data_IF_067937888184
#
_entry.id   IF_067937888184
#
_cell.length_a   1.000
_cell.length_b   1.000
_cell.length_c   1.000
_cell.angle_alpha   90.00
_cell.angle_beta   90.00
_cell.angle_gamma   90.00
#
_symmetry.space_group_name_H-M   'P 1'
#
loop_
_entity.id
_entity.type
_entity.pdbx_description
1 polymer ?
#
# COMPACT_ATOMS: atom_id res chain seq x y z
N UNK A 1 3.73 26.67 -36.85
CA UNK A 1 2.94 25.47 -36.80
C UNK A 1 3.93 24.45 -36.71
N UNK A 2 4.19 23.87 -35.72
CA UNK A 2 5.22 22.75 -35.74
C UNK A 2 4.78 21.66 -34.77
N UNK A 3 3.78 20.81 -35.35
CA UNK A 3 3.28 19.59 -34.58
C UNK A 3 4.10 18.73 -34.14
N UNK A 4 4.26 18.88 -32.66
CA UNK A 4 4.67 17.62 -31.96
C UNK A 4 3.70 16.70 -31.51
N UNK A 5 4.11 15.52 -32.25
CA UNK A 5 3.67 14.24 -32.45
C UNK A 5 4.08 13.52 -30.96
N UNK A 6 3.48 13.07 -30.14
CA UNK A 6 3.57 12.78 -29.08
C UNK A 6 4.44 11.12 -29.45
N UNK A 7 5.82 10.40 -28.42
CA UNK A 7 6.67 9.72 -28.45
C UNK A 7 5.60 8.83 -27.76
N UNK A 8 5.12 7.68 -28.34
CA UNK A 8 4.56 6.44 -27.36
C UNK A 8 5.43 5.52 -26.64
N UNK A 9 5.53 5.65 -25.54
CA UNK A 9 6.08 4.70 -25.05
C UNK A 9 5.84 3.44 -24.60
N UNK A 10 7.03 2.22 -25.14
CA UNK A 10 6.31 0.99 -25.50
C UNK A 10 5.70 0.36 -23.69
N UNK A 11 4.39 -0.24 -24.02
CA UNK A 11 3.46 -0.65 -22.74
C UNK A 11 4.88 -2.26 -22.65
N UNK A 12 4.99 -2.56 -21.66
CA UNK A 12 5.71 -3.68 -21.16
C UNK A 12 4.53 -4.52 -21.63
N UNK A 13 4.96 -5.82 -22.02
CA UNK A 13 4.20 -7.17 -22.57
C UNK A 13 2.92 -7.85 -21.20
N UNK A 14 2.19 -7.76 -21.25
CA UNK A 14 0.82 -8.12 -20.34
C UNK A 14 1.14 -9.60 -20.47
N UNK A 15 2.39 -9.86 -19.58
CA UNK A 15 2.51 -11.17 -19.57
C UNK A 15 1.26 -11.92 -18.63
N UNK A 16 0.78 -12.56 -19.01
CA UNK A 16 -0.12 -13.31 -18.10
C UNK A 16 0.58 -14.62 -17.11
N UNK A 17 1.71 -14.56 -16.52
CA UNK A 17 2.36 -15.34 -15.64
C UNK A 17 1.74 -15.64 -14.80
N UNK A 18 1.37 -17.20 -15.57
CA UNK A 18 0.90 -18.06 -14.34
C UNK A 18 2.40 -18.45 -13.64
N UNK A 19 2.00 -17.84 -12.65
CA UNK A 19 3.36 -17.70 -11.76
C UNK A 19 3.26 -18.96 -10.85
N UNK A 20 4.35 -19.92 -10.46
CA UNK A 20 4.15 -21.29 -9.94
C UNK A 20 4.23 -21.32 -8.22
N UNK A 21 3.25 -22.36 -8.38
CA UNK A 21 3.06 -21.57 -6.32
C UNK A 21 4.36 -22.22 -5.58
N UNK A 22 4.44 -21.66 -4.14
CA UNK A 22 5.69 -21.79 -3.42
C UNK A 22 6.14 -23.71 -4.01
N UNK A 23 5.43 -24.56 -3.58
CA UNK A 23 5.12 -25.86 -4.01
C UNK A 23 5.69 -26.21 -5.47
N UNK A 24 5.37 -26.01 -6.21
CA UNK A 24 5.92 -25.95 -7.66
C UNK A 24 7.11 -25.75 -8.11
N UNK A 25 7.49 -24.21 -7.56
CA UNK A 25 8.70 -23.54 -7.58
C UNK A 25 9.87 -24.31 -6.78
N UNK A 26 9.37 -24.74 -5.50
CA UNK A 26 10.10 -25.81 -4.42
C UNK A 26 10.62 -26.98 -5.07
N UNK A 27 9.40 -27.90 -5.92
CA UNK A 27 9.85 -28.60 -6.72
C UNK A 27 10.75 -28.55 -7.82
N UNK A 28 10.38 -27.61 -8.39
CA UNK A 28 11.58 -27.46 -10.00
C UNK A 28 12.64 -26.76 -9.42
N UNK A 29 13.11 -26.84 -8.07
CA UNK A 29 14.30 -26.13 -7.56
C UNK A 29 14.87 -27.14 -6.95
N UNK A 30 13.99 -28.07 -6.50
CA UNK A 30 14.61 -29.49 -6.04
C UNK A 30 16.59 -29.70 -6.60
N UNK A 31 16.59 -30.04 -7.96
CA UNK A 31 17.90 -30.36 -8.10
C UNK A 31 18.75 -29.48 -8.03
N UNK A 32 17.89 -28.16 -8.14
CA UNK A 32 19.52 -27.38 -7.66
C UNK A 32 19.59 -27.00 -6.37
N UNK A 33 18.75 -27.41 -5.20
CA UNK A 33 18.84 -27.31 -3.92
C UNK A 33 19.50 -28.70 -3.48
N UNK A 34 19.76 -29.19 -3.59
CA UNK A 34 20.58 -30.77 -3.28
C UNK A 34 21.83 -30.26 -3.09
N UNK A 35 22.66 -29.33 -3.31
CA UNK A 35 23.59 -28.84 -3.20
C UNK A 35 23.46 -27.91 -2.19
N UNK A 36 22.72 -27.55 -1.70
CA UNK A 36 22.63 -26.15 -0.91
C UNK A 36 21.97 -25.94 0.85
N UNK A 37 22.84 -25.61 1.66
CA UNK A 37 22.19 -25.75 2.58
C UNK A 37 20.70 -24.86 2.74
N UNK A 38 19.93 -25.90 2.46
CA UNK A 38 18.38 -25.54 2.75
C UNK A 38 17.97 -25.21 4.35
N UNK A 39 17.24 -24.56 4.63
CA UNK A 39 16.33 -23.71 5.93
C UNK A 39 15.47 -25.18 5.80
N UNK A 40 15.57 -25.54 7.28
CA UNK A 40 14.10 -26.50 7.63
C UNK A 40 12.90 -26.01 7.10
N UNK A 41 12.57 -26.48 5.86
CA UNK A 41 11.76 -25.79 4.63
C UNK A 41 9.91 -25.20 5.61
N UNK A 42 10.07 -25.74 6.56
CA UNK A 42 8.81 -25.95 7.34
C UNK A 42 8.40 -24.50 8.55
N UNK A 43 9.94 -23.91 8.84
CA UNK A 43 9.52 -23.17 10.43
C UNK A 43 10.01 -21.88 10.30
N UNK A 44 10.28 -21.40 8.70
CA UNK A 44 10.51 -20.05 8.70
C UNK A 44 9.67 -19.18 8.67
N UNK A 45 9.38 -18.06 9.85
CA UNK A 45 8.32 -17.00 9.67
C UNK A 45 8.75 -16.39 9.28
N UNK A 46 7.41 -15.66 8.22
CA UNK A 46 7.29 -14.83 7.17
C UNK A 46 8.77 -13.37 7.48
N UNK A 47 9.29 -13.30 6.12
CA UNK A 47 10.08 -12.16 6.58
C UNK A 47 9.46 -10.64 7.18
N UNK A 48 8.25 -10.46 6.68
CA UNK A 48 7.60 -9.12 7.26
C UNK A 48 7.83 -9.75 8.76
N UNK A 49 7.44 -10.47 9.31
CA UNK A 49 7.50 -10.56 10.86
C UNK A 49 9.29 -10.32 11.56
N UNK A 50 10.18 -10.47 10.72
CA UNK A 50 11.55 -10.25 11.22
C UNK A 50 12.19 -8.88 10.88
N UNK A 51 11.74 -8.34 9.95
CA UNK A 51 12.47 -6.81 10.03
C UNK A 51 10.99 -5.85 10.27
N UNK A 52 11.22 -5.45 11.79
CA UNK A 52 10.85 -4.16 12.58
C UNK A 52 12.03 -3.29 12.28
N UNK A 53 12.24 -2.62 11.12
CA UNK A 53 13.18 -1.47 11.29
C UNK A 53 11.47 -0.30 11.07
N UNK A 54 11.44 -0.25 12.48
CA UNK A 54 10.14 1.12 12.61
C UNK A 54 11.28 2.15 12.31
N UNK A 55 11.45 3.05 10.74
CA UNK A 55 11.48 4.17 10.91
C UNK A 55 11.64 5.09 11.67
N UNK A 56 12.20 6.23 12.31
CA UNK A 56 12.45 6.81 13.62
C UNK A 56 11.01 7.53 13.34
N UNK A 57 10.13 7.44 14.32
CA UNK A 57 8.66 8.45 14.20
C UNK A 57 9.38 9.82 13.43
N UNK A 58 8.59 10.49 13.53
CA UNK A 58 8.98 11.71 12.57
C UNK A 58 7.36 12.97 12.75
N UNK A 59 7.99 14.28 12.96
CA UNK A 59 7.31 15.42 12.64
C UNK A 59 7.68 15.78 11.58
N UNK A 60 6.70 16.00 10.23
CA UNK A 60 6.55 17.14 9.21
C UNK A 60 6.24 18.61 8.89
N UNK A 61 6.67 18.97 8.36
CA UNK A 61 5.44 20.41 8.12
C UNK A 61 4.42 19.86 6.77
N UNK A 62 3.31 20.74 6.80
CA UNK A 62 2.65 20.84 5.96
C UNK A 62 1.92 22.27 5.69
N UNK A 63 1.20 22.37 4.49
CA UNK A 63 0.29 23.36 4.26
C UNK A 63 -0.76 23.37 4.52
N UNK A 64 -1.69 23.83 5.43
CA UNK A 64 -2.65 24.46 5.71
C UNK A 64 -4.12 24.44 4.39
N UNK A 65 -5.21 23.22 4.54
CA UNK A 65 -6.26 23.50 3.10
C UNK A 65 -7.16 24.37 3.60
N UNK A 66 -7.35 23.98 5.35
CA UNK A 66 -8.66 24.65 6.01
C UNK A 66 -8.34 25.41 7.14
N UNK A 67 -9.07 26.15 7.53
CA UNK A 67 -8.86 26.95 9.07
C UNK A 67 -8.72 25.80 10.18
N UNK A 68 -7.76 26.22 11.17
CA UNK A 68 -7.54 25.34 12.65
C UNK A 68 -8.61 24.91 13.07
N UNK A 69 -8.23 23.99 13.83
CA UNK A 69 -9.66 23.45 14.97
C UNK A 69 -10.39 21.55 14.48
N UNK A 70 -10.80 21.18 15.49
CA UNK A 70 -11.29 20.12 15.03
C UNK A 70 -12.52 20.59 14.56
N UNK A 71 -13.07 19.54 13.53
CA UNK A 71 -14.54 19.12 13.04
C UNK A 71 -15.41 17.95 13.37
N UNK A 72 -16.64 17.78 13.79
CA UNK A 72 -17.59 17.22 14.04
C UNK A 72 -17.86 16.54 12.96
N UNK A 73 -18.04 15.17 12.41
CA UNK A 73 -18.04 14.38 11.45
C UNK A 73 -19.50 14.44 11.88
N UNK A 74 -20.72 14.57 10.63
CA UNK A 74 -22.11 14.25 10.96
C UNK A 74 -22.44 12.56 10.43
N UNK A 75 -23.55 11.84 11.17
CA UNK A 75 -23.02 10.21 10.74
C UNK A 75 -23.74 10.05 9.71
N UNK A 76 -23.54 9.18 9.51
CA UNK A 76 -24.50 8.84 8.18
C UNK A 76 -25.08 7.63 7.63
N UNK A 77 -26.61 7.42 7.02
CA UNK A 77 -27.32 5.62 7.60
C UNK A 77 -26.85 5.27 6.06
N UNK A 78 -26.67 5.76 4.90
CA UNK A 78 -26.35 4.63 3.80
C UNK A 78 -24.75 4.86 3.48
N UNK A 79 -24.09 3.47 3.25
CA UNK A 79 -22.95 3.28 2.71
C UNK A 79 -22.57 4.17 1.54
N UNK A 80 -21.55 4.68 1.04
CA UNK A 80 -21.03 5.65 0.34
C UNK A 80 -19.83 5.10 -0.26
N UNK A 81 -19.55 4.53 0.19
CA UNK A 81 -18.24 3.08 -0.13
C UNK A 81 -18.76 2.07 -0.80
N UNK A 82 -18.35 2.03 -2.05
CA UNK A 82 -19.05 0.95 -3.05
C UNK A 82 -17.75 -0.23 -3.57
N UNK A 83 -16.53 0.24 -2.89
CA UNK A 83 -15.82 -0.96 -2.44
C UNK A 83 -14.47 -1.06 -2.10
N UNK A 84 -13.23 -2.18 -1.94
CA UNK A 84 -12.17 -1.63 -0.99
C UNK A 84 -11.12 -2.59 -2.31
N UNK A 85 -10.33 -1.70 -1.76
CA UNK A 85 -8.40 -2.10 -2.15
C UNK A 85 -8.02 -2.38 -1.28
N UNK A 86 -7.27 -3.36 -1.18
CA UNK A 86 -6.14 -4.12 -0.71
C UNK A 86 -5.15 -4.85 -1.05
N UNK A 87 -3.99 -5.42 -0.83
CA UNK A 87 -2.66 -6.17 -1.33
C UNK A 87 -2.71 -6.80 0.16
N UNK A 88 -1.81 -8.19 -0.06
CA UNK A 88 -0.95 -8.99 1.31
C UNK A 88 0.47 -9.22 0.35
N UNK A 89 1.30 -9.09 1.33
CA UNK A 89 2.33 -9.80 0.89
C UNK A 89 2.47 -10.90 2.08
N UNK A 90 3.66 -12.31 0.98
CA UNK A 90 4.01 -13.36 1.71
C UNK A 90 5.74 -13.34 1.30
N UNK A 91 6.79 -13.36 2.10
CA UNK A 91 8.20 -13.62 2.11
C UNK A 91 8.80 -14.48 2.76
N UNK A 92 9.41 -15.67 2.29
CA UNK A 92 10.14 -16.72 3.29
C UNK A 92 11.38 -16.51 2.39
N UNK A 93 12.22 -17.49 3.24
CA UNK A 93 13.62 -17.68 2.80
C UNK A 93 13.76 -19.47 2.75
N UNK A 94 13.84 -19.26 1.32
CA UNK A 94 13.86 -21.21 0.90
C UNK A 94 14.76 -21.87 1.07
N UNK A 95 16.12 -21.25 1.12
CA UNK A 95 17.21 -21.86 1.12
C UNK A 95 18.45 -20.77 1.35
N UNK A 96 19.89 -21.15 1.28
CA UNK A 96 20.72 -20.24 1.25
C UNK A 96 21.65 -21.05 0.14
N UNK A 97 22.45 -20.26 -0.68
CA UNK A 97 23.40 -20.93 -1.57
C UNK A 97 24.63 -19.82 -0.99
N UNK A 98 25.69 -20.50 -0.31
CA UNK A 98 26.91 -20.09 0.33
C UNK A 98 27.07 -18.60 1.15
N UNK A 99 26.23 -18.82 1.89
CA UNK A 99 25.15 -17.96 2.99
C UNK A 99 24.59 -17.18 2.41
N UNK A 100 24.05 -16.73 0.94
CA UNK A 100 23.33 -15.72 -0.06
C UNK A 100 21.61 -16.55 -0.12
N UNK A 101 20.97 -15.43 0.69
CA UNK A 101 19.42 -16.22 1.27
C UNK A 101 18.77 -16.32 -0.80
N UNK A 102 17.63 -17.17 -1.01
CA UNK A 102 17.31 -17.57 -1.94
C UNK A 102 15.86 -17.52 -1.44
N UNK A 103 14.86 -16.40 -1.63
CA UNK A 103 13.74 -15.49 -0.80
C UNK A 103 12.43 -16.07 -2.09
N UNK A 104 11.86 -16.58 -1.36
CA UNK A 104 10.38 -17.00 -2.59
C UNK A 104 9.28 -16.16 -1.62
N UNK A 105 8.78 -14.87 -2.54
CA UNK A 105 7.38 -14.01 -2.15
C UNK A 105 6.50 -14.43 -3.05
N UNK A 106 5.00 -14.41 -2.50
CA UNK A 106 3.98 -13.84 -3.01
C UNK A 106 3.68 -12.72 -2.62
N UNK A 107 2.73 -11.51 -3.72
CA UNK A 107 1.98 -10.26 -3.47
C UNK A 107 0.87 -10.36 -4.09
N UNK A 108 -0.34 -10.28 -3.97
CA UNK A 108 -1.93 -10.22 -4.37
C UNK A 108 -2.24 -9.07 -3.59
N UNK A 109 -3.48 -8.58 -4.87
CA UNK A 109 -4.59 -7.75 -4.57
C UNK A 109 -5.28 -7.83 -5.19
N UNK A 110 -6.62 -7.41 -4.52
CA UNK A 110 -8.06 -7.09 -4.99
C UNK A 110 -9.01 -5.87 -4.16
N UNK A 111 -9.36 -6.14 -5.58
CA UNK A 111 -10.44 -5.02 -4.94
C UNK A 111 -11.86 -6.21 -4.74
N UNK A 112 -12.92 -5.21 -3.73
CA UNK A 112 -13.89 -6.16 -3.51
C UNK A 112 -15.43 -5.10 -3.29
N UNK A 113 -16.16 -5.36 -4.58
CA UNK A 113 -17.27 -4.63 -4.97
C UNK A 113 -18.68 -4.94 -3.55
N UNK A 114 -19.02 -3.44 -3.01
CA UNK A 114 -20.33 -4.63 -2.42
C UNK A 114 -21.52 -4.00 -3.52
N UNK A 115 -22.16 -5.59 -3.72
CA UNK A 115 -23.29 -6.03 -4.25
C UNK A 115 -24.58 -6.25 -3.75
N UNK A 116 -25.76 -5.63 -3.41
CA UNK A 116 -26.64 -6.26 -2.61
C UNK A 116 -26.58 -6.50 -0.95
N UNK A 117 -25.16 -5.34 -0.49
CA UNK A 117 -24.85 -5.42 0.80
C UNK A 117 -23.90 -6.79 1.13
N UNK A 118 -23.70 -7.21 0.01
CA UNK A 118 -22.18 -8.76 -0.12
C UNK A 118 -20.96 -8.26 -0.29
N UNK A 119 -20.31 -8.80 -0.45
CA UNK A 119 -18.83 -8.06 -0.74
C UNK A 119 -18.46 -9.35 -2.29
N UNK A 120 -18.03 -8.83 -3.36
CA UNK A 120 -17.95 -9.36 -4.44
C UNK A 120 -16.46 -9.14 -5.09
N UNK A 121 -15.69 -10.19 -5.47
CA UNK A 121 -14.68 -10.00 -6.29
C UNK A 121 -15.04 -9.11 -7.65
N UNK A 122 -14.60 -7.55 -7.84
CA UNK A 122 -15.18 -6.92 -8.92
C UNK A 122 -14.40 -7.18 -10.26
N UNK A 123 -13.33 -7.62 -9.94
CA UNK A 123 -11.99 -8.42 -10.82
C UNK A 123 -11.35 -9.27 -10.57
N UNK A 124 -10.90 -10.14 -11.49
CA UNK A 124 -9.64 -11.23 -10.81
C UNK A 124 -9.09 -10.47 -9.92
N UNK A 125 -8.57 -11.16 -8.72
CA UNK A 125 -7.61 -10.77 -8.13
C UNK A 125 -5.93 -11.11 -8.63
N UNK A 126 -5.24 -10.01 -8.36
CA UNK A 126 -3.74 -10.34 -9.38
C UNK A 126 -3.06 -10.59 -8.09
N UNK A 127 -2.20 -11.92 -8.81
CA UNK A 127 -1.21 -12.69 -7.74
C UNK A 127 0.02 -12.75 -8.70
N UNK A 128 1.19 -12.24 -7.64
CA UNK A 128 2.65 -12.62 -8.62
C UNK A 128 3.34 -13.09 -7.48
N UNK A 129 4.07 -13.84 -8.11
CA UNK A 129 5.04 -15.01 -7.13
C UNK A 129 6.93 -14.71 -8.02
N UNK A 130 7.61 -14.46 -7.15
CA UNK A 130 9.21 -14.32 -7.62
C UNK A 130 9.75 -14.88 -6.55
N UNK A 131 11.10 -15.37 -7.45
CA UNK A 131 12.09 -15.54 -6.29
C UNK A 131 13.19 -14.88 -6.67
N UNK A 132 13.27 -14.11 -5.16
CA UNK A 132 14.20 -13.02 -4.96
C UNK A 132 15.84 -13.19 -4.81
N UNK A 133 17.14 -13.00 -5.67
CA UNK A 133 18.17 -13.55 -4.95
C UNK A 133 19.43 -12.42 -5.65
N UNK A 134 20.33 -12.91 -5.30
CA UNK A 134 21.20 -11.81 -5.54
C UNK A 134 22.09 -12.46 -6.83
N UNK A 135 22.42 -11.99 -7.72
CA UNK A 135 22.84 -12.39 -9.26
C UNK A 135 24.23 -12.63 -9.21
N UNK A 136 24.61 -11.90 -8.52
CA UNK A 136 26.42 -11.28 -8.01
C UNK A 136 26.89 -12.93 -7.00
N UNK A 137 25.98 -12.86 -6.32
CA UNK A 137 26.16 -13.81 -4.81
C UNK A 137 26.36 -15.22 -5.32
N UNK A 138 25.33 -15.45 -6.28
CA UNK A 138 24.94 -16.27 -6.93
C UNK A 138 25.80 -16.67 -7.86
N UNK A 139 26.47 -16.11 -8.34
CA UNK A 139 26.96 -16.55 -10.08
C UNK A 139 26.38 -16.71 -11.25
N UNK A 140 26.97 -16.24 -11.99
CA UNK A 140 26.15 -16.83 -13.80
C UNK A 140 25.51 -17.99 -14.26
N UNK A 141 26.19 -18.93 -13.58
CA UNK A 141 26.01 -20.28 -13.66
C UNK A 141 24.94 -20.95 -13.03
N UNK A 142 24.63 -20.52 -11.55
CA UNK A 142 23.42 -20.73 -10.97
C UNK A 142 21.86 -19.92 -11.07
N UNK A 143 22.77 -18.67 -11.53
CA UNK A 143 21.71 -17.84 -11.90
C UNK A 143 20.37 -18.34 -12.99
N UNK A 144 21.51 -19.08 -14.34
CA UNK A 144 20.81 -19.29 -15.37
C UNK A 144 20.03 -20.81 -15.26
N UNK A 145 20.78 -21.71 -14.22
CA UNK A 145 19.55 -22.57 -13.73
C UNK A 145 18.05 -22.84 -12.89
N UNK A 146 18.45 -21.59 -12.80
CA UNK A 146 17.30 -20.66 -11.72
C UNK A 146 16.18 -20.14 -12.66
N UNK A 147 16.60 -19.33 -14.12
CA UNK A 147 16.04 -19.16 -14.63
C UNK A 147 15.36 -20.44 -15.78
N UNK A 148 16.34 -21.05 -15.85
CA UNK A 148 15.96 -22.58 -17.11
C UNK A 148 14.99 -23.22 -16.48
N UNK A 149 14.96 -23.62 -14.90
CA UNK A 149 13.36 -24.13 -14.08
C UNK A 149 12.82 -23.68 -14.11
N UNK A 150 12.18 -22.26 -14.98
CA UNK A 150 10.83 -21.85 -15.07
C UNK A 150 10.42 -20.89 -14.17
N UNK A 151 11.61 -20.97 -13.35
CA UNK A 151 10.68 -19.58 -12.21
C UNK A 151 11.07 -17.73 -12.41
N UNK A 152 10.16 -17.18 -12.27
CA UNK A 152 10.43 -15.63 -12.24
C UNK A 152 11.66 -15.33 -11.41
N UNK A 153 12.63 -15.05 -11.57
CA UNK A 153 13.94 -14.93 -10.64
C UNK A 153 13.95 -13.38 -10.70
N UNK A 154 13.95 -12.45 -9.91
CA UNK A 154 14.52 -10.70 -9.12
C UNK A 154 15.70 -10.95 -8.82
N UNK A 155 16.77 -10.34 -9.26
CA UNK A 155 17.79 -9.48 -8.79
C UNK A 155 17.34 -8.66 -7.75
N UNK A 156 18.09 -8.95 -6.52
CA UNK A 156 17.70 -8.40 -5.07
C UNK A 156 18.72 -6.81 -5.15
N UNK A 157 19.88 -7.21 -6.31
CA UNK A 157 21.13 -6.17 -6.74
C UNK A 157 20.41 -4.79 -7.57
N UNK A 158 19.67 -5.90 -8.34
CA UNK A 158 19.20 -5.03 -9.70
C UNK A 158 18.32 -4.50 -9.62
N UNK A 159 18.02 -2.97 -8.96
CA UNK A 159 17.19 -1.92 -9.18
C UNK A 159 17.34 -0.79 -9.04
N UNK A 160 17.77 -0.03 -10.24
CA UNK A 160 16.92 1.21 -10.68
C UNK A 160 17.52 2.22 -9.77
N UNK A 161 18.69 2.51 -9.19
CA UNK A 161 19.24 4.08 -8.15
C UNK A 161 19.03 4.96 -9.54
N UNK A 162 18.92 6.06 -8.85
CA UNK A 162 18.60 7.25 -9.93
C UNK A 162 20.15 7.54 -9.90
N UNK A 163 20.88 7.68 -11.20
CA UNK A 163 22.32 7.83 -11.28
C UNK A 163 23.37 7.74 -10.18
N UNK A 164 23.93 6.67 -10.41
CA UNK A 164 25.17 6.55 -9.82
C UNK A 164 25.69 6.05 -8.36
N UNK A 165 24.49 5.85 -7.77
CA UNK A 165 24.92 5.18 -6.60
C UNK A 165 25.09 3.35 -6.72
N UNK A 166 26.57 3.52 -6.76
CA UNK A 166 27.00 1.91 -6.81
C UNK A 166 27.04 1.26 -5.85
N UNK A 167 25.56 0.41 -5.32
CA UNK A 167 25.49 -0.30 -3.92
C UNK A 167 26.84 -1.46 -4.06
N UNK A 168 27.89 -0.56 -3.63
CA UNK A 168 29.12 -1.49 -3.47
C UNK A 168 28.98 -2.05 -2.33
N UNK A 169 29.14 -3.69 -2.22
CA UNK A 169 29.08 -4.79 -1.25
C UNK A 169 27.53 -4.96 -0.44
N UNK A 170 26.50 -5.83 -1.26
CA UNK A 170 25.15 -5.70 -1.16
C UNK A 170 25.53 -7.39 -0.22
N UNK A 171 26.83 -7.88 0.02
CA UNK A 171 26.90 -9.51 -0.02
C UNK A 171 26.34 -9.61 1.61
N UNK A 172 25.98 -8.65 2.86
CA UNK A 172 24.95 -8.79 3.88
C UNK A 172 23.89 -9.92 3.70
N UNK A 173 23.92 -11.31 4.46
CA UNK A 173 22.74 -11.60 4.19
C UNK A 173 21.47 -10.76 4.64
N UNK A 174 21.24 -10.08 5.82
CA UNK A 174 20.48 -9.10 6.35
C UNK A 174 20.38 -8.10 5.39
N UNK A 175 20.85 -7.84 4.87
CA UNK A 175 21.15 -6.58 3.94
C UNK A 175 20.00 -7.06 2.92
N UNK A 176 20.41 -8.18 2.17
CA UNK A 176 19.95 -8.87 1.04
C UNK A 176 18.44 -9.40 1.26
N UNK A 177 18.14 -9.73 2.59
CA UNK A 177 16.95 -9.69 3.01
C UNK A 177 15.95 -8.42 3.08
N UNK A 178 16.27 -7.39 3.64
CA UNK A 178 15.82 -6.01 4.10
C UNK A 178 15.47 -5.55 2.52
N UNK A 179 16.46 -5.29 1.42
CA UNK A 179 15.85 -4.99 0.05
C UNK A 179 15.05 -5.76 -0.62
N UNK A 180 15.97 -7.97 -0.48
CA UNK A 180 14.24 -8.19 -0.73
C UNK A 180 12.47 -8.10 -0.24
N UNK A 181 12.54 -7.51 1.10
CA UNK A 181 11.45 -7.23 1.15
C UNK A 181 10.73 -5.77 1.20
N UNK A 182 11.72 -4.94 0.57
CA UNK A 182 11.30 -3.42 0.41
C UNK A 182 11.02 -3.47 -1.31
N UNK A 183 11.61 -4.72 -2.33
CA UNK A 183 10.77 -4.90 -3.58
C UNK A 183 9.70 -5.76 -3.50
N UNK A 184 9.28 -6.68 -2.78
CA UNK A 184 8.00 -7.10 -2.14
C UNK A 184 7.08 -5.76 -1.95
N UNK A 185 7.65 -5.27 -0.79
CA UNK A 185 6.17 -4.11 -0.89
C UNK A 185 5.99 -3.79 -2.47
N UNK A 186 6.92 -3.33 -2.79
CA UNK A 186 7.29 -1.88 -4.34
C UNK A 186 6.23 -2.76 -5.31
N UNK A 187 6.80 -4.14 -5.25
CA UNK A 187 5.59 -4.74 -6.46
C UNK A 187 4.08 -5.18 -5.71
N UNK A 188 3.99 -5.14 -4.28
CA UNK A 188 2.69 -5.07 -3.67
C UNK A 188 1.60 -3.79 -4.08
N UNK A 189 2.43 -2.99 -3.80
CA UNK A 189 2.07 -1.70 -3.71
C UNK A 189 1.61 -1.32 -5.65
N UNK A 190 2.52 -1.80 -6.65
CA UNK A 190 2.11 -2.15 -7.80
C UNK A 190 0.90 -2.42 -8.48
N UNK A 191 0.28 -3.55 -7.59
CA UNK A 191 -0.71 -4.85 -8.07
C UNK A 191 -1.48 -3.51 -7.92
N UNK A 192 -1.67 -3.07 -6.51
CA UNK A 192 -3.01 -2.19 -5.98
C UNK A 192 -3.26 -0.64 -6.59
N UNK A 193 -1.99 -0.09 -7.23
CA UNK A 193 -1.68 0.87 -8.43
C UNK A 193 -2.74 0.60 -9.61
N UNK A 194 -2.28 -0.92 -9.93
CA UNK A 194 -3.07 -0.81 -11.28
C UNK A 194 -4.31 -1.57 -11.05
N UNK A 195 -5.14 -1.93 -9.98
CA UNK A 195 -6.64 -1.99 -9.73
C UNK A 195 -6.93 -0.65 -9.04
N UNK A 196 -6.70 0.26 -8.29
CA UNK A 196 -7.36 1.42 -8.42
C UNK A 196 -7.23 2.52 -9.42
N UNK A 197 -6.25 2.45 -10.54
CA UNK A 197 -6.11 3.12 -11.88
C UNK A 197 -6.95 2.42 -12.83
N UNK A 198 -7.52 0.90 -12.98
CA UNK A 198 -8.44 0.08 -13.75
C UNK A 198 -9.91 0.53 -12.91
N UNK A 199 -10.25 0.58 -11.67
CA UNK A 199 -11.58 1.16 -11.10
C UNK A 199 -11.58 2.38 -11.13
N UNK A 200 -10.73 3.63 -11.08
CA UNK A 200 -11.14 4.23 -11.71
C UNK A 200 -11.56 4.85 -13.00
N UNK A 201 -10.92 4.10 -13.76
CA UNK A 201 -10.88 4.30 -15.40
C UNK A 201 -12.63 3.64 -15.82
N UNK A 202 -12.91 3.10 -14.85
CA UNK A 202 -14.53 2.14 -15.53
C UNK A 202 -15.46 2.12 -14.59
N UNK A 203 -15.19 3.22 -13.00
CA UNK A 203 -16.49 3.47 -12.18
C UNK A 203 -16.22 4.50 -11.47
N UNK A 204 -17.59 5.17 -11.78
CA UNK A 204 -17.60 6.20 -10.84
C UNK A 204 -18.25 6.23 -9.21
N UNK A 205 -18.28 5.48 -8.55
CA UNK A 205 -18.18 4.98 -7.11
C UNK A 205 -17.15 5.25 -6.18
N UNK A 206 -17.61 4.88 -5.23
CA UNK A 206 -16.27 5.39 -4.21
C UNK A 206 -15.44 4.20 -4.23
N UNK A 207 -14.21 3.97 -3.97
CA UNK A 207 -12.84 3.51 -3.90
C UNK A 207 -12.12 3.14 -2.56
N UNK A 208 -12.12 3.07 -1.25
CA UNK A 208 -11.56 3.45 -0.31
C UNK A 208 -10.21 2.09 -0.56
N UNK A 209 -8.75 2.59 -0.22
CA UNK A 209 -7.90 1.89 -0.57
C UNK A 209 -7.41 2.35 0.76
N UNK A 210 -6.56 0.79 1.28
CA UNK A 210 -5.68 0.59 2.75
C UNK A 210 -4.46 1.06 2.35
N UNK A 211 -4.38 2.32 2.75
CA UNK A 211 -2.80 3.24 2.51
C UNK A 211 -2.87 4.19 1.75
N UNK A 212 -1.78 5.15 2.45
CA UNK A 212 -1.64 6.10 1.35
C UNK A 212 -1.38 6.23 -0.38
N UNK A 213 -1.90 7.16 -0.94
CA UNK A 213 -2.22 7.64 -2.39
C UNK A 213 -0.96 8.13 -2.58
N UNK A 214 0.02 9.12 -1.63
CA UNK A 214 0.68 10.15 -1.88
C UNK A 214 1.84 9.40 -3.15
N UNK A 215 2.47 10.47 -3.63
CA UNK A 215 3.68 9.60 -4.90
C UNK A 215 3.76 8.77 -5.82
N UNK A 216 2.82 7.83 -5.59
CA UNK A 216 2.53 6.62 -6.72
C UNK A 216 1.29 6.20 -6.90
N UNK A 217 0.31 6.55 -7.08
CA UNK A 217 -0.90 6.70 -7.54
C UNK A 217 -0.88 7.72 -8.65
N UNK A 218 -1.48 7.23 -9.63
CA UNK A 218 -1.69 9.03 -10.90
C UNK A 218 -3.40 9.30 -10.62
N UNK A 219 -3.65 9.14 -9.33
CA UNK A 219 -4.95 9.94 -8.94
C UNK A 219 -5.19 11.12 -9.65
N UNK A 220 -6.41 11.90 -10.03
CA UNK A 220 -6.96 13.01 -10.62
C UNK A 220 -7.92 13.33 -9.19
N UNK A 221 -8.25 14.53 -8.91
CA UNK A 221 -9.40 15.08 -8.23
C UNK A 221 -10.48 14.40 -8.79
N UNK A 222 -11.03 14.30 -9.63
CA UNK A 222 -12.03 13.38 -10.25
C UNK A 222 -12.13 11.86 -9.78
N UNK A 223 -10.91 11.16 -9.83
CA UNK A 223 -11.05 10.23 -9.12
C UNK A 223 -11.80 9.55 -7.95
N UNK A 224 -12.89 8.70 -8.17
CA UNK A 224 -13.38 8.54 -7.03
C UNK A 224 -13.04 7.50 -6.23
N UNK A 225 -11.69 8.03 -5.62
CA UNK A 225 -10.77 6.90 -4.53
C UNK A 225 -10.24 7.60 -3.81
N UNK A 226 -10.28 6.99 -2.41
CA UNK A 226 -9.39 7.71 -1.56
C UNK A 226 -8.70 6.92 -0.71
N UNK A 227 -7.43 7.12 -0.34
CA UNK A 227 -6.62 6.52 0.95
C UNK A 227 -7.17 6.39 2.30
N UNK A 228 -6.75 5.30 2.95
CA UNK A 228 -6.76 5.66 4.76
C UNK A 228 -5.50 5.28 4.82
N UNK A 229 -5.01 5.67 5.67
CA UNK A 229 -3.42 5.58 6.79
C UNK A 229 -3.80 4.94 8.04
N UNK A 230 -3.34 4.00 8.71
CA UNK A 230 -3.49 3.42 9.45
C UNK A 230 -2.16 3.79 10.48
N UNK A 231 -1.24 4.04 9.93
CA UNK A 231 0.41 3.95 10.61
C UNK A 231 0.63 5.68 10.40
N UNK A 232 1.04 5.86 11.59
CA UNK A 232 1.14 7.33 12.09
C UNK A 232 2.73 7.44 12.11
N UNK A 233 3.49 6.97 11.45
CA UNK A 233 5.27 7.18 11.71
C UNK A 233 5.29 8.40 11.16
N UNK A 234 4.70 9.16 10.04
CA UNK A 234 4.71 10.58 9.89
C UNK A 234 3.81 11.33 10.53
N UNK A 235 3.72 12.28 11.43
CA UNK A 235 2.66 13.47 11.87
C UNK A 235 2.65 14.55 11.23
N UNK A 236 1.83 15.02 10.64
CA UNK A 236 2.05 16.42 10.02
C UNK A 236 1.51 17.20 10.30
N UNK A 237 2.47 18.61 10.55
CA UNK A 237 1.71 19.64 11.43
C UNK A 237 2.61 20.56 12.22
N UNK A 238 2.75 21.53 12.91
CA UNK A 238 3.62 21.74 13.93
C UNK A 238 2.69 21.48 15.30
N UNK A 239 3.53 21.64 16.48
CA UNK A 239 3.17 21.41 17.34
C UNK A 239 1.81 21.84 18.13
N UNK A 240 1.25 22.91 17.87
CA UNK A 240 -0.26 23.08 17.80
C UNK A 240 -1.24 22.23 17.16
N UNK A 241 -1.08 22.21 16.17
CA UNK A 241 -1.59 20.97 15.33
C UNK A 241 -1.92 19.30 15.73
N UNK A 242 -0.71 19.23 16.03
CA UNK A 242 -0.56 17.57 16.44
C UNK A 242 -0.69 17.46 17.57
N UNK A 243 -1.24 18.30 18.63
CA UNK A 243 -1.59 18.18 20.13
C UNK A 243 -3.27 18.11 19.91
N UNK A 244 -3.79 19.48 18.53
CA UNK A 244 -5.40 18.67 18.25
C UNK A 244 -5.50 17.62 17.65
N UNK A 245 -4.60 17.30 16.70
CA UNK A 245 -4.79 15.90 15.98
C UNK A 245 -5.08 14.91 17.33
N UNK A 246 -3.83 14.75 18.15
CA UNK A 246 -4.34 13.76 19.40
C UNK A 246 -4.95 14.06 20.07
N UNK A 247 -5.78 15.02 19.78
CA UNK A 247 -6.65 15.16 21.15
C UNK A 247 -8.44 15.22 20.54
N UNK A 248 -8.22 14.84 18.76
CA UNK A 248 -9.49 14.03 18.22
C UNK A 248 -10.47 13.63 19.02
N UNK A 249 -11.44 13.61 19.46
CA UNK A 249 -12.72 13.03 19.53
C UNK A 249 -12.79 12.12 18.65
N UNK A 250 -14.01 10.67 18.82
CA UNK A 250 -14.69 9.74 18.40
C UNK A 250 -15.16 10.97 17.52
N UNK A 251 -15.51 10.53 15.94
CA UNK A 251 -16.65 11.31 15.01
C UNK A 251 -15.75 12.64 14.75
N UNK A 252 -14.92 13.07 15.05
CA UNK A 252 -13.99 14.01 14.97
C UNK A 252 -12.97 13.68 13.53
N UNK A 253 -12.66 15.18 12.90
CA UNK A 253 -11.79 14.80 11.74
C UNK A 253 -11.01 16.52 12.14
N UNK A 254 -9.71 16.18 11.96
CA UNK A 254 -8.83 17.32 11.72
C UNK A 254 -8.80 18.50 10.40
N UNK A 255 -8.97 19.49 10.28
CA UNK A 255 -8.95 20.42 9.37
C UNK A 255 -7.88 19.68 8.01
N UNK A 256 -8.29 19.72 6.85
CA UNK A 256 -7.23 19.44 5.86
C UNK A 256 -6.21 19.94 5.62
N UNK A 257 -5.04 19.46 4.91
CA UNK A 257 -3.79 19.86 4.66
C UNK A 257 -3.32 19.34 4.07
N UNK A 258 -2.14 19.80 2.83
CA UNK A 258 -1.29 19.24 2.14
C UNK A 258 -0.11 18.35 2.22
N UNK A 259 -0.03 17.52 1.94
CA UNK A 259 1.44 16.50 1.82
C UNK A 259 2.27 16.28 0.75
N UNK A 260 2.89 16.51 0.32
CA UNK A 260 3.77 15.97 -0.60
C UNK A 260 4.63 17.36 -1.12
N UNK A 261 6.21 16.97 -1.99
CA UNK A 261 7.39 17.84 -2.09
C UNK A 261 7.31 18.80 -3.34
N UNK A 262 6.09 18.26 -4.31
CA UNK A 262 5.54 18.73 -5.79
C UNK A 262 4.52 18.93 -5.77
N UNK A 263 3.51 20.03 -6.41
CA UNK A 263 1.92 20.15 -6.72
C UNK A 263 1.72 18.76 -7.27
N UNK A 264 2.10 18.34 -8.28
CA UNK A 264 1.85 17.47 -9.20
C UNK A 264 1.33 15.82 -8.73
N UNK A 265 2.16 16.20 -7.11
CA UNK A 265 2.29 14.65 -6.54
C UNK A 265 1.11 14.90 -5.40
N UNK A 266 1.06 16.12 -5.27
CA UNK A 266 0.44 15.98 -3.56
C UNK A 266 -1.07 15.68 -3.57
N UNK A 267 -1.22 15.47 -2.16
CA UNK A 267 -2.43 14.83 -2.06
C UNK A 267 -2.88 15.71 -0.78
N UNK A 268 -4.57 15.53 -0.77
CA UNK A 268 -4.73 16.49 0.36
C UNK A 268 -5.07 15.39 1.45
N UNK A 269 -4.29 15.80 2.61
CA UNK A 269 -4.95 14.98 3.85
C UNK A 269 -5.69 15.12 5.24
N UNK A 270 -6.41 14.41 6.08
CA UNK A 270 -7.05 15.33 7.29
C UNK A 270 -6.79 13.41 8.26
N UNK A 271 -6.49 13.93 9.45
CA UNK A 271 -6.83 12.99 10.29
C UNK A 271 -8.14 13.03 11.10
N UNK A 272 -8.55 11.82 11.10
CA UNK A 272 -9.74 11.25 11.62
C UNK A 272 -9.96 9.96 12.43
N UNK A 273 -11.18 10.30 13.73
CA UNK A 273 -10.97 9.57 15.11
C UNK A 273 -12.38 8.71 14.66
N UNK A 274 -12.16 7.47 14.59
CA UNK A 274 -12.85 6.70 14.57
C UNK A 274 -13.52 5.95 15.57
N UNK A 275 -12.79 5.58 16.54
CA UNK A 275 -12.88 5.69 18.29
C UNK A 275 -12.25 6.08 19.29
N UNK A 276 -13.24 6.08 20.01
CA UNK A 276 -12.33 7.38 21.60
C UNK A 276 -11.33 6.54 21.42
N UNK A 277 -10.09 7.41 21.77
CA UNK A 277 -8.80 6.97 22.58
C UNK A 277 -8.99 6.26 23.50
N UNK A 278 -8.71 5.13 23.77
CA UNK A 278 -8.73 4.04 25.01
C UNK A 278 -7.28 4.02 25.35
N UNK A 279 -6.76 3.25 26.78
CA UNK A 279 -6.02 3.10 27.63
C UNK A 279 -4.63 4.13 27.51
N UNK A 280 -4.90 5.59 27.30
CA UNK A 280 -3.96 6.44 27.18
C UNK A 280 -3.29 6.48 26.00
N UNK A 281 -3.40 5.70 24.49
CA UNK A 281 -2.72 5.90 23.54
C UNK A 281 -3.59 7.05 22.94
N UNK A 282 -2.74 8.08 22.19
CA UNK A 282 -3.61 9.23 21.58
C UNK A 282 -3.47 8.49 20.35
N UNK A 283 -2.99 7.69 19.50
CA UNK A 283 -3.30 7.10 18.24
C UNK A 283 -4.21 6.05 18.15
N UNK A 284 -4.86 5.58 18.62
CA UNK A 284 -6.33 4.63 19.10
C UNK A 284 -7.23 4.98 18.39
N UNK A 285 -7.64 4.67 16.89
CA UNK A 285 -8.63 4.98 16.55
C UNK A 285 -8.26 6.04 15.56
N UNK A 286 -7.10 6.42 15.74
CA UNK A 286 -6.81 7.36 14.65
C UNK A 286 -6.35 7.19 13.31
N UNK A 287 -7.02 7.73 12.17
CA UNK A 287 -6.91 7.06 10.56
C UNK A 287 -6.49 8.62 10.12
N UNK A 288 -5.57 8.21 8.97
CA UNK A 288 -5.46 9.77 7.96
C UNK A 288 -5.72 9.30 6.74
N UNK A 289 -6.40 10.31 6.50
CA UNK A 289 -7.18 9.94 5.39
C UNK A 289 -6.41 10.80 3.81
N UNK A 290 -6.72 10.70 3.04
CA UNK A 290 -5.81 11.14 1.24
C UNK A 290 -6.82 11.06 0.31
N UNK A 291 -7.32 12.02 -0.63
CA UNK A 291 -7.27 12.40 -1.62
C UNK A 291 -6.64 13.18 -2.57
N UNK A 292 -7.00 13.00 -3.69
CA UNK A 292 -6.22 13.81 -5.01
C UNK A 292 -7.12 15.45 -4.72
N UNK A 293 -6.31 16.50 -4.53
CA UNK A 293 -7.10 17.72 -4.30
C UNK A 293 -7.04 18.05 -5.96
N UNK A 294 -8.31 19.26 -6.18
CA UNK A 294 -8.49 20.16 -7.10
C UNK A 294 -6.90 20.81 -7.03
N UNK A 295 -6.90 21.06 -8.48
CA UNK A 295 -5.42 22.04 -8.60
C UNK A 295 -5.85 23.38 -8.26
N UNK A 296 -6.98 24.12 -8.35
CA UNK A 296 -6.87 25.31 -7.29
C UNK A 296 -6.64 25.33 -6.20
N UNK A 297 -7.67 24.12 -5.32
CA UNK A 297 -7.25 24.18 -4.04
C UNK A 297 -5.78 23.58 -3.39
N UNK A 298 -5.11 22.90 -4.23
CA UNK A 298 -3.99 22.35 -4.47
C UNK A 298 -2.61 23.49 -4.32
N UNK A 299 -2.95 24.70 -4.78
CA UNK A 299 -2.37 26.18 -5.37
C UNK A 299 -2.67 26.77 -4.64
N UNK A 300 -3.74 26.99 -3.61
CA UNK A 300 -4.13 28.18 -2.97
C UNK A 300 -4.76 29.05 -3.79
N UNK A 301 -5.15 28.83 -5.45
CA UNK A 301 -5.60 29.92 -5.94
C UNK A 301 -7.52 29.91 -6.18
N UNK A 302 -8.15 28.60 -5.39
CA UNK A 302 -9.50 28.51 -5.35
C UNK A 302 -10.19 29.67 -4.80
N UNK A 303 -11.26 29.81 -5.26
CA UNK A 303 -11.89 30.52 -4.61
C UNK A 303 -13.15 30.24 -3.40
N UNK A 304 -13.77 31.56 -2.79
CA UNK A 304 -14.06 30.83 -1.30
C UNK A 304 -15.47 29.54 -1.77
N UNK A 305 -16.06 29.71 -2.64
CA UNK A 305 -17.00 27.74 -3.56
C UNK A 305 -16.38 26.94 -3.84
N UNK A 306 -15.20 26.69 -4.34
CA UNK A 306 -14.35 25.76 -4.36
C UNK A 306 -13.77 25.23 -3.33
N UNK A 307 -13.41 26.21 -2.20
CA UNK A 307 -12.87 25.71 -1.05
C UNK A 307 -13.79 25.03 0.12
N UNK A 308 -14.84 25.50 -0.11
CA UNK A 308 -16.38 25.21 0.42
C UNK A 308 -16.81 23.60 -0.06
N UNK A 309 -16.81 23.41 -1.36
CA UNK A 309 -17.08 22.43 -1.90
C UNK A 309 -15.97 21.13 -1.81
N UNK A 310 -14.74 21.24 -1.67
CA UNK A 310 -13.69 20.46 -1.02
C UNK A 310 -13.79 20.22 0.38
N UNK A 311 -14.33 21.27 1.50
CA UNK A 311 -14.56 20.89 2.56
C UNK A 311 -15.74 20.13 2.72
N UNK A 312 -16.83 19.88 2.21
CA UNK A 312 -18.05 19.52 1.88
C UNK A 312 -17.81 18.01 1.60
N UNK A 313 -17.05 17.67 0.52
CA UNK A 313 -16.02 16.02 0.16
C UNK A 313 -15.55 15.85 1.36
N UNK A 314 -14.69 16.38 2.11
CA UNK A 314 -13.89 15.96 3.59
C UNK A 314 -14.79 15.65 4.19
N UNK A 315 -15.61 16.14 4.71
CA UNK A 315 -16.94 15.78 5.48
C UNK A 315 -17.56 14.74 4.94
N UNK A 316 -18.53 14.60 3.65
CA UNK A 316 -18.85 13.69 2.98
C UNK A 316 -18.30 12.25 3.17
N UNK A 317 -16.66 12.03 2.62
CA UNK A 317 -15.84 11.02 3.08
C UNK A 317 -15.64 10.58 5.04
N UNK A 318 -15.57 11.66 5.12
CA UNK A 318 -15.16 11.54 6.44
C UNK A 318 -16.75 10.51 7.25
N UNK A 319 -17.75 10.91 7.02
CA UNK A 319 -18.51 10.35 7.28
C UNK A 319 -18.99 9.12 6.52
N UNK A 320 -18.82 8.40 6.03
CA UNK A 320 -18.52 7.35 4.69
C UNK A 320 -18.16 6.65 5.76
N UNK A 321 -16.22 7.14 6.01
CA UNK A 321 -15.16 5.82 6.63
C UNK A 321 -15.96 5.71 8.09
N UNK A 322 -16.53 6.82 9.06
CA UNK A 322 -17.04 6.67 10.18
C UNK A 322 -18.04 5.11 10.34
N UNK A 323 -19.00 5.42 9.07
CA UNK A 323 -19.95 4.63 8.51
C UNK A 323 -19.43 3.05 8.80
N UNK A 324 -18.30 2.96 8.15
CA UNK A 324 -17.80 1.50 7.81
C UNK A 324 -17.06 0.77 9.06
N UNK A 325 -16.84 1.87 10.01
CA UNK A 325 -16.46 1.64 11.37
C UNK A 325 -17.11 -0.07 11.79
N UNK A 326 -18.67 -0.40 10.82
CA UNK A 326 -19.50 -1.19 11.65
C UNK A 326 -19.86 -2.10 9.66
N UNK A 327 -19.67 -3.54 9.96
CA UNK A 327 -19.74 -4.89 11.60
C UNK A 327 -17.94 -4.22 12.14
N UNK A 328 -17.87 -4.62 13.02
CA UNK A 328 -16.34 -4.63 13.88
C UNK A 328 -15.75 -6.28 13.50
N UNK A 329 -14.56 -6.21 12.88
CA UNK A 329 -13.72 -7.56 12.73
C UNK A 329 -13.33 -7.79 14.15
N UNK A 330 -13.99 -8.21 14.94
CA UNK A 330 -13.52 -9.10 16.30
C UNK A 330 -13.14 -10.41 15.86
N UNK A 331 -12.12 -10.81 16.03
CA UNK A 331 -11.26 -10.26 17.80
C UNK A 331 -9.83 -9.65 16.88
N UNK A 332 -9.46 -9.38 15.97
CA UNK A 332 -8.83 -8.68 14.77
C UNK A 332 -8.37 -7.43 16.16
N UNK A 333 -6.87 -7.34 16.80
CA UNK A 333 -6.09 -6.46 17.43
C UNK A 333 -6.30 -4.82 16.86
N UNK A 334 -6.34 -4.91 15.51
CA UNK A 334 -6.65 -3.60 14.94
C UNK A 334 -8.42 -3.20 14.90
N UNK A 335 -8.85 -3.64 15.19
CA UNK A 335 -10.59 -2.98 15.44
C UNK A 335 -10.57 -1.99 15.37
N UNK A 336 -9.90 -1.37 15.61
CA UNK A 336 -10.15 0.67 16.33
C UNK A 336 -9.74 1.63 15.23
N UNK A 337 -8.88 0.41 13.93
CA UNK A 337 -8.83 1.55 12.75
C UNK A 337 -9.24 0.41 11.54
N UNK A 338 -9.43 -0.67 11.57
CA UNK A 338 -9.61 -1.63 10.59
C UNK A 338 -11.22 -1.49 10.54
N UNK A 339 -11.26 -1.31 9.09
CA UNK A 339 -12.98 -1.46 8.06
C UNK A 339 -13.28 -2.98 8.03
N UNK A 340 -14.92 -3.46 7.94
CA UNK A 340 -14.63 -4.59 7.70
C UNK A 340 -14.39 -5.36 6.09
N UNK A 341 -14.70 -4.38 5.25
CA UNK A 341 -14.56 -3.95 4.04
C UNK A 341 -12.54 -4.41 3.51
N UNK A 342 -12.14 -4.05 4.58
CA UNK A 342 -10.77 -4.04 4.00
C UNK A 342 -10.83 -5.90 4.74
N UNK A 343 -10.75 -5.66 6.02
CA UNK A 343 -10.81 -7.10 6.59
C UNK A 343 -11.40 -8.70 5.42
N UNK A 344 -11.81 -8.11 4.87
CA UNK A 344 -12.91 -9.28 4.04
C UNK A 344 -12.25 -9.47 2.83
N UNK A 345 -11.41 -7.95 2.31
CA UNK A 345 -10.68 -8.37 1.09
C UNK A 345 -8.90 -9.09 2.32
N UNK A 346 -8.51 -8.39 2.47
CA UNK A 346 -7.32 -9.82 3.67
C UNK A 346 -7.74 -10.63 3.34
N UNK A 347 -9.07 -11.74 4.27
CA UNK A 347 -9.36 -12.70 4.47
C UNK A 347 -9.56 -13.70 2.91
N UNK A 348 -10.17 -12.75 1.88
CA UNK A 348 -10.38 -13.60 1.01
C UNK A 348 -8.65 -13.58 -0.22
N UNK A 349 -7.87 -12.81 -0.11
CA UNK A 349 -6.61 -13.18 -0.40
C UNK A 349 -5.71 -13.73 0.17
N UNK A 350 -5.80 -14.08 1.69
CA UNK A 350 -4.83 -14.75 2.56
C UNK A 350 -5.42 -16.32 1.83
N UNK A 351 -6.59 -16.43 1.54
CA UNK A 351 -7.46 -17.84 1.28
C UNK A 351 -6.75 -18.25 -0.13
N UNK A 352 -6.87 -17.04 -0.80
CA UNK A 352 -5.81 -17.62 -2.38
C UNK A 352 -4.84 -17.89 -2.44
N UNK A 353 -3.84 -17.12 -1.71
CA UNK A 353 -2.50 -16.81 -1.46
C UNK A 353 -1.59 -18.24 -0.92
N UNK A 354 -2.66 -18.52 0.31
CA UNK A 354 -2.17 -19.65 1.32
C UNK A 354 -1.40 -19.53 2.07
N UNK A 355 -1.06 -20.12 2.90
CA UNK A 355 0.01 -20.02 4.09
C UNK A 355 1.47 -20.00 3.92
#
# INVERSE_FOLDING_TARGET
>A
MTSVVPVAHPTPPEASVHSATLTATLRALRPLLADLNTAPFADGAPLERLVMRADTPVVSSCLPLEPAGAKAVAPRATPLVAAFLDGIQRSRVVAYADGTPLIFATVAAAVRQRTNGHLESWALPQVRRLLLASREALGTARWEQLVAAGVAVVDVADHGAPDGEQHEGLWHPHALRARALELVALEREHLERQLAAQWCAEETRWLWIDGGIAGNLALSASSPAFGVVKSHNTLYGDAAAIRQVLALREGERSPAFLVGYRPRQAVASWYLRLRAAAHGDPLFGLVRVEVAPPAEVAHGNGGHAQQAAFTALCDELSSAIVLERHPVSLPDARWDTLAYGVHAVETYLQALVGP
#
